data_IF_305751331517
#
_entry.id   IF_305751331517
#
_cell.length_a   1.000
_cell.length_b   1.000
_cell.length_c   1.000
_cell.angle_alpha   90.00
_cell.angle_beta   90.00
_cell.angle_gamma   90.00
#
_symmetry.space_group_name_H-M   'P 1'
#
loop_
_entity.id
_entity.type
_entity.pdbx_description
1 polymer ?
#
# COMPACT_ATOMS: atom_id res chain seq x y z
N UNK A 1 -13.44 33.69 3.39
CA UNK A 1 -13.49 34.32 2.05
C UNK A 1 -14.56 34.51 1.27
N UNK A 2 -15.57 34.24 1.50
CA UNK A 2 -16.96 34.69 1.34
C UNK A 2 -17.03 36.39 1.28
N UNK A 3 -16.76 36.94 2.32
CA UNK A 3 -17.08 38.74 2.61
C UNK A 3 -15.93 38.81 1.51
N UNK A 4 -14.45 38.91 1.42
CA UNK A 4 -14.02 39.23 0.28
C UNK A 4 -14.93 39.17 -1.16
N UNK A 5 -15.29 38.49 -1.52
CA UNK A 5 -16.35 38.51 -2.93
C UNK A 5 -17.10 38.77 -3.20
N UNK A 6 -18.09 39.58 -2.67
CA UNK A 6 -18.96 39.95 -2.22
C UNK A 6 -18.34 42.06 -2.33
N UNK A 7 -17.50 42.35 -1.46
CA UNK A 7 -16.66 43.72 -1.23
C UNK A 7 -16.82 44.61 -2.57
N UNK A 8 -17.36 45.53 -2.11
CA UNK A 8 -17.15 46.36 -3.27
C UNK A 8 -15.50 46.86 -4.19
N UNK A 9 -15.58 46.92 -5.35
CA UNK A 9 -14.37 47.13 -6.16
C UNK A 9 -13.75 48.19 -5.70
N UNK A 10 -12.21 48.27 -5.64
CA UNK A 10 -11.44 49.48 -4.86
C UNK A 10 -11.34 50.89 -6.27
N UNK A 11 -11.82 51.63 -5.87
CA UNK A 11 -12.21 52.63 -6.57
C UNK A 11 -10.80 53.14 -7.60
N UNK A 12 -10.13 52.55 -7.43
CA UNK A 12 -8.69 52.63 -8.44
C UNK A 12 -8.79 52.02 -9.56
N UNK A 13 -9.53 50.69 -9.41
CA UNK A 13 -9.11 49.84 -10.35
C UNK A 13 -10.87 50.33 -11.05
N UNK A 14 -11.82 50.78 -10.72
CA UNK A 14 -13.35 51.41 -11.13
C UNK A 14 -12.73 52.60 -12.32
N UNK A 15 -11.88 53.15 -11.81
CA UNK A 15 -11.14 53.76 -12.71
C UNK A 15 -10.56 54.14 -13.44
N UNK A 16 -9.98 52.70 -13.97
CA UNK A 16 -9.16 52.42 -15.01
C UNK A 16 -9.95 51.53 -15.45
N UNK A 17 -10.82 51.06 -15.17
CA UNK A 17 -11.83 50.11 -16.50
C UNK A 17 -12.92 51.00 -16.74
N UNK A 18 -13.02 52.25 -16.71
CA UNK A 18 -14.16 53.40 -16.84
C UNK A 18 -15.49 52.67 -16.31
N UNK A 19 -15.29 52.02 -15.27
CA UNK A 19 -16.62 51.66 -14.69
C UNK A 19 -17.64 52.99 -14.36
N UNK A 20 -18.70 53.55 -14.79
CA UNK A 20 -19.23 54.24 -13.74
C UNK A 20 -20.22 53.45 -12.97
N UNK A 21 -20.83 53.65 -12.05
CA UNK A 21 -22.31 53.30 -11.56
C UNK A 21 -23.19 53.34 -11.88
N UNK A 22 -23.80 52.83 -12.93
CA UNK A 22 -25.09 53.27 -12.98
C UNK A 22 -26.35 52.96 -12.04
N UNK A 23 -27.19 54.04 -12.16
CA UNK A 23 -28.36 53.93 -11.21
C UNK A 23 -29.05 52.90 -11.21
N UNK A 24 -29.33 52.51 -9.86
CA UNK A 24 -30.08 51.26 -10.29
C UNK A 24 -31.51 50.53 -11.37
N UNK A 25 -32.11 51.77 -10.85
CA UNK A 25 -32.75 51.68 -12.29
C UNK A 25 -32.72 51.60 -13.80
N UNK A 26 -31.55 52.37 -14.21
CA UNK A 26 -30.77 52.10 -15.27
C UNK A 26 -30.24 50.74 -16.05
N UNK A 27 -29.60 50.37 -14.49
CA UNK A 27 -28.87 48.74 -14.67
C UNK A 27 -30.29 47.79 -14.72
N UNK A 28 -31.44 48.13 -13.98
CA UNK A 28 -32.29 47.41 -13.80
C UNK A 28 -33.22 47.47 -15.67
N UNK A 29 -33.28 48.57 -16.26
CA UNK A 29 -33.93 48.67 -17.23
C UNK A 29 -33.37 48.12 -18.37
N UNK A 30 -31.71 48.00 -18.58
CA UNK A 30 -30.46 47.72 -19.28
C UNK A 30 -30.98 46.33 -19.43
N UNK A 31 -30.90 45.85 -18.46
CA UNK A 31 -30.88 44.30 -18.00
C UNK A 31 -32.79 43.76 -18.89
N UNK A 32 -33.18 44.36 -18.46
CA UNK A 32 -34.67 44.02 -18.80
C UNK A 32 -34.93 44.11 -20.31
N UNK A 33 -34.32 44.89 -21.18
CA UNK A 33 -34.47 45.18 -22.34
C UNK A 33 -33.34 44.15 -22.99
N UNK A 34 -32.31 44.07 -22.59
CA UNK A 34 -31.00 43.09 -23.14
C UNK A 34 -31.80 41.36 -22.99
N UNK A 35 -32.35 40.78 -22.01
CA UNK A 35 -33.08 39.90 -21.66
C UNK A 35 -34.50 39.36 -22.44
N UNK A 36 -35.16 40.70 -22.60
CA UNK A 36 -36.52 40.62 -23.91
C UNK A 36 -35.67 40.38 -25.15
N UNK A 37 -34.73 40.76 -25.45
CA UNK A 37 -34.13 41.19 -27.20
C UNK A 37 -33.57 39.48 -27.12
N UNK A 38 -32.61 39.12 -26.52
CA UNK A 38 -31.68 37.83 -25.94
C UNK A 38 -32.59 36.66 -26.36
N UNK A 39 -34.05 36.88 -25.73
CA UNK A 39 -35.07 35.51 -25.60
C UNK A 39 -36.21 35.41 -26.24
N UNK A 40 -36.44 36.22 -27.10
CA UNK A 40 -37.82 36.63 -28.06
C UNK A 40 -38.91 35.62 -27.77
N UNK A 41 -38.62 34.05 -27.65
CA UNK A 41 -39.78 33.21 -27.68
C UNK A 41 -40.43 33.14 -26.11
N UNK A 42 -39.58 33.67 -25.45
CA UNK A 42 -40.31 33.49 -23.95
C UNK A 42 -40.98 34.65 -23.46
N UNK A 43 -41.70 34.68 -22.85
CA UNK A 43 -42.88 35.66 -22.02
C UNK A 43 -42.49 36.27 -21.12
N UNK A 44 -42.63 37.48 -21.25
CA UNK A 44 -42.06 38.74 -20.09
C UNK A 44 -42.17 38.05 -18.48
N UNK A 45 -43.02 37.53 -18.28
CA UNK A 45 -43.67 37.26 -17.05
C UNK A 45 -42.78 35.51 -16.75
N UNK A 46 -41.95 35.38 -17.61
CA UNK A 46 -41.75 33.54 -17.00
C UNK A 46 -40.02 34.09 -17.01
N UNK A 47 -39.42 35.25 -17.85
CA UNK A 47 -38.47 35.93 -17.38
C UNK A 47 -38.04 36.19 -16.03
N UNK A 48 -38.74 36.95 -15.80
CA UNK A 48 -39.10 37.45 -14.22
C UNK A 48 -39.08 36.57 -13.52
N UNK A 49 -40.31 35.35 -13.82
CA UNK A 49 -39.63 34.29 -12.61
C UNK A 49 -38.36 33.55 -12.47
N UNK A 50 -37.01 33.93 -13.74
CA UNK A 50 -36.30 32.84 -13.30
C UNK A 50 -35.21 33.79 -12.94
N UNK A 51 -35.13 35.32 -13.38
CA UNK A 51 -34.40 36.44 -12.36
C UNK A 51 -34.95 36.28 -10.79
N UNK A 52 -35.95 36.06 -10.37
CA UNK A 52 -36.37 35.83 -8.71
C UNK A 52 -36.06 34.76 -8.49
N UNK A 53 -35.80 33.68 -8.99
CA UNK A 53 -35.59 32.35 -8.45
C UNK A 53 -34.03 32.45 -8.03
N UNK A 54 -34.08 31.85 -6.20
CA UNK A 54 -33.00 32.49 -5.73
C UNK A 54 -32.51 31.02 -6.01
N UNK A 55 -31.19 30.34 -6.62
CA UNK A 55 -30.57 29.55 -6.93
C UNK A 55 -30.79 28.53 -4.90
N UNK A 56 -31.13 27.66 -5.04
CA UNK A 56 -31.12 27.00 -3.94
C UNK A 56 -30.20 26.10 -4.11
N UNK A 57 -28.54 26.24 -4.12
CA UNK A 57 -27.76 25.20 -3.85
C UNK A 57 -28.02 24.21 -2.96
N UNK A 58 -28.66 22.56 -3.26
CA UNK A 58 -28.81 21.81 -2.34
C UNK A 58 -27.83 21.06 -2.17
N UNK A 59 -26.58 21.50 -1.57
CA UNK A 59 -25.35 20.91 -0.64
C UNK A 59 -25.87 19.66 -0.75
N UNK A 60 -25.96 18.34 -1.82
CA UNK A 60 -26.00 16.86 -1.58
C UNK A 60 -25.21 16.52 -0.26
N UNK A 61 -25.69 16.47 1.00
CA UNK A 61 -24.59 16.03 2.07
C UNK A 61 -24.81 14.25 2.39
N UNK A 62 -23.38 13.91 1.64
CA UNK A 62 -23.43 11.88 1.58
C UNK A 62 -23.44 11.79 2.98
N UNK A 63 -24.64 11.48 3.61
CA UNK A 63 -24.79 10.54 5.29
C UNK A 63 -23.79 9.64 5.09
N UNK A 64 -22.54 9.44 5.68
CA UNK A 64 -21.75 8.91 6.12
C UNK A 64 -22.42 7.78 6.53
N UNK A 65 -22.32 6.67 5.72
CA UNK A 65 -23.19 5.16 6.49
C UNK A 65 -21.94 4.90 7.82
N UNK A 66 -22.38 5.02 8.85
CA UNK A 66 -21.47 4.29 10.12
C UNK A 66 -21.47 3.07 10.17
N UNK A 67 -20.05 2.66 9.12
CA UNK A 67 -19.96 1.36 9.48
C UNK A 67 -19.93 0.60 10.44
N UNK A 68 -21.13 -0.64 11.01
CA UNK A 68 -20.72 -1.07 11.85
C UNK A 68 -19.83 -1.61 12.50
N UNK A 69 -18.99 -1.81 13.23
CA UNK A 69 -17.78 -2.32 14.41
C UNK A 69 -18.28 -4.13 13.83
N UNK A 70 -17.37 -4.49 13.02
CA UNK A 70 -18.05 -6.06 13.24
C UNK A 70 -16.97 -6.49 14.27
N UNK A 71 -17.96 -6.91 15.72
CA UNK A 71 -16.74 -7.96 16.09
C UNK A 71 -15.93 -8.69 16.12
N UNK A 72 -14.63 -8.20 15.86
CA UNK A 72 -13.72 -8.82 15.83
C UNK A 72 -13.57 -9.52 16.35
N UNK A 73 -13.20 -11.08 16.64
CA UNK A 73 -12.91 -12.17 17.55
C UNK A 73 -11.50 -11.18 18.30
N UNK A 74 -12.24 -11.62 19.58
CA UNK A 74 -10.59 -10.56 20.66
C UNK A 74 -9.77 -12.27 20.17
N UNK A 75 -8.72 -11.91 19.50
CA UNK A 75 -7.53 -12.91 19.18
C UNK A 75 -6.77 -12.36 20.30
N UNK A 76 -5.90 -13.22 21.00
CA UNK A 76 -4.70 -13.04 21.53
C UNK A 76 -3.67 -11.04 21.44
N UNK A 77 -3.73 -10.33 22.08
CA UNK A 77 -3.13 -9.11 21.90
C UNK A 77 -1.24 -9.44 21.94
N UNK A 78 -1.20 -9.07 21.19
CA UNK A 78 0.55 -8.65 20.92
C UNK A 78 1.19 -9.01 22.04
N UNK A 79 0.92 -8.30 23.89
CA UNK A 79 1.59 -8.40 25.00
C UNK A 79 1.32 -10.12 25.30
N UNK A 80 -0.21 -10.16 24.81
CA UNK A 80 -0.69 -11.47 26.12
C UNK A 80 0.49 -12.97 24.79
N UNK A 81 0.63 -12.64 23.85
CA UNK A 81 1.61 -13.51 22.98
C UNK A 81 2.67 -13.63 23.26
N UNK A 82 3.15 -12.85 23.78
CA UNK A 82 4.78 -12.52 24.21
C UNK A 82 4.96 -13.72 25.96
N UNK A 83 3.59 -12.92 26.20
CA UNK A 83 3.32 -13.44 28.31
C UNK A 83 3.40 -14.90 28.05
N UNK A 84 3.07 -15.43 26.73
CA UNK A 84 2.89 -16.99 26.57
C UNK A 84 3.78 -17.71 25.95
N UNK A 85 4.99 -17.04 25.49
CA UNK A 85 6.00 -17.06 24.88
C UNK A 85 5.72 -18.41 23.56
N UNK A 86 4.76 -17.59 22.68
CA UNK A 86 4.23 -18.75 21.72
C UNK A 86 5.13 -18.88 20.15
N UNK A 87 6.09 -18.55 20.54
CA UNK A 87 6.75 -18.08 19.38
C UNK A 87 8.54 -18.40 19.65
N UNK A 88 8.36 -18.97 21.02
CA UNK A 88 9.85 -19.13 21.48
C UNK A 88 9.49 -21.08 21.53
N UNK A 89 11.03 -21.10 20.80
CA UNK A 89 10.76 -22.81 20.14
C UNK A 89 11.84 -23.49 21.30
N UNK A 90 11.26 -24.12 22.63
CA UNK A 90 12.10 -24.73 23.58
C UNK A 90 13.38 -25.48 23.25
N UNK A 91 14.85 -24.78 23.64
CA UNK A 91 15.96 -25.01 23.39
C UNK A 91 16.03 -26.85 22.83
N UNK A 92 15.15 -27.53 24.18
CA UNK A 92 15.52 -29.17 23.59
C UNK A 92 15.25 -29.49 22.25
N UNK A 93 14.53 -28.94 21.40
CA UNK A 93 14.06 -29.35 19.91
C UNK A 93 14.16 -28.53 18.83
N UNK A 94 15.94 -27.00 19.70
CA UNK A 94 16.17 -26.73 18.80
C UNK A 94 17.51 -27.23 17.84
N UNK A 95 16.97 -28.44 17.26
CA UNK A 95 17.69 -29.80 16.69
C UNK A 95 17.69 -29.84 15.02
N UNK A 96 18.31 -29.21 14.55
CA UNK A 96 18.56 -28.74 12.74
C UNK A 96 17.66 -29.91 12.30
N UNK A 97 18.69 -31.36 12.46
CA UNK A 97 17.87 -32.89 12.11
C UNK A 97 16.37 -32.98 12.22
N UNK A 98 16.04 -32.18 13.12
CA UNK A 98 14.54 -32.64 12.98
C UNK A 98 13.76 -31.71 12.13
N UNK A 99 14.13 -30.46 11.46
CA UNK A 99 13.60 -29.49 10.42
C UNK A 99 14.25 -29.98 9.06
N UNK A 100 14.97 -31.11 9.02
CA UNK A 100 15.06 -31.39 7.43
C UNK A 100 13.53 -32.26 7.19
N UNK A 101 12.65 -32.81 7.56
CA UNK A 101 11.58 -33.46 6.76
C UNK A 101 10.93 -31.75 6.20
N UNK A 102 11.09 -30.70 7.63
CA UNK A 102 10.34 -29.36 6.50
C UNK A 102 11.10 -29.03 5.61
N UNK A 103 12.09 -28.70 5.49
CA UNK A 103 12.77 -28.48 4.08
C UNK A 103 12.92 -29.57 2.95
N UNK A 104 12.35 -30.58 3.19
CA UNK A 104 12.09 -31.64 1.48
C UNK A 104 10.52 -31.35 1.44
N UNK A 105 9.87 -31.15 2.68
CA UNK A 105 8.62 -30.69 2.16
C UNK A 105 7.94 -29.15 1.21
N UNK A 106 9.23 -28.22 1.74
CA UNK A 106 9.07 -27.39 0.99
C UNK A 106 10.04 -27.51 -0.22
N UNK A 107 11.00 -28.29 -0.51
CA UNK A 107 11.57 -27.97 -2.29
C UNK A 107 10.07 -29.21 -3.19
N UNK A 108 9.52 -30.11 -1.96
CA UNK A 108 8.10 -30.57 -3.08
C UNK A 108 7.08 -29.00 -3.37
N UNK A 109 6.60 -28.44 -2.43
CA UNK A 109 5.92 -27.21 -2.86
C UNK A 109 6.16 -26.46 -3.19
N UNK A 110 7.66 -26.42 -3.65
CA UNK A 110 8.42 -24.96 -4.98
C UNK A 110 8.27 -26.15 -6.04
N UNK A 111 8.79 -27.09 -6.30
CA UNK A 111 8.47 -27.79 -7.36
C UNK A 111 6.98 -27.41 -8.33
N UNK A 112 6.10 -28.17 -7.06
CA UNK A 112 4.57 -28.25 -7.51
C UNK A 112 4.31 -26.89 -7.85
N UNK A 113 4.37 -25.54 -7.26
CA UNK A 113 4.27 -24.01 -7.25
C UNK A 113 4.64 -23.72 -8.50
N UNK A 114 5.94 -24.10 -9.14
CA UNK A 114 6.71 -24.07 -10.51
C UNK A 114 5.94 -24.57 -11.55
N UNK A 115 5.65 -25.74 -11.81
CA UNK A 115 4.74 -26.72 -11.97
C UNK A 115 6.23 -27.67 -12.60
N UNK A 116 6.96 -27.94 -12.06
CA UNK A 116 8.39 -28.51 -12.08
C UNK A 116 9.24 -27.17 -13.00
N UNK A 117 10.88 -27.21 -11.63
CA UNK A 117 11.68 -26.47 -12.27
C UNK A 117 12.45 -27.32 -13.64
N UNK A 118 11.98 -27.16 -14.86
CA UNK A 118 12.84 -27.71 -15.79
C UNK A 118 13.83 -26.32 -16.54
N UNK A 119 14.92 -26.41 -16.85
CA UNK A 119 16.33 -25.71 -17.63
C UNK A 119 15.07 -24.61 -18.43
N UNK A 120 14.35 -24.95 -19.43
CA UNK A 120 13.38 -23.80 -19.93
C UNK A 120 12.25 -23.02 -19.50
N UNK A 121 11.97 -22.77 -18.50
CA UNK A 121 10.87 -22.43 -17.45
C UNK A 121 11.71 -20.81 -17.46
N UNK A 122 10.74 -19.95 -17.42
CA UNK A 122 11.14 -18.56 -17.53
C UNK A 122 10.90 -17.97 -16.53
N UNK A 123 12.78 -17.15 -16.17
CA UNK A 123 12.67 -16.89 -15.05
C UNK A 123 12.18 -16.05 -14.36
N UNK A 124 11.58 -15.44 -15.04
CA UNK A 124 10.62 -13.90 -14.31
C UNK A 124 9.22 -14.81 -14.14
N UNK A 125 8.92 -15.62 -14.43
CA UNK A 125 7.48 -16.75 -14.16
C UNK A 125 8.56 -17.22 -12.69
N UNK A 126 9.12 -18.03 -12.54
CA UNK A 126 10.12 -18.30 -11.14
C UNK A 126 9.62 -17.17 -10.17
N UNK A 127 10.29 -15.79 -10.93
CA UNK A 127 10.66 -14.96 -9.41
C UNK A 127 8.80 -14.64 -8.58
N UNK A 128 8.32 -14.38 -10.14
CA UNK A 128 6.98 -13.93 -9.26
C UNK A 128 5.92 -14.66 -8.63
N UNK A 129 6.30 -16.02 -8.70
CA UNK A 129 5.47 -17.02 -7.81
C UNK A 129 6.61 -17.62 -6.70
N UNK A 130 7.89 -17.21 -6.88
CA UNK A 130 8.83 -17.15 -5.25
C UNK A 130 8.15 -15.99 -4.64
N UNK A 131 8.17 -14.50 -5.16
CA UNK A 131 7.64 -13.38 -4.53
C UNK A 131 6.50 -13.49 -3.25
N UNK A 132 5.57 -14.63 -4.20
CA UNK A 132 4.52 -14.57 -3.02
C UNK A 132 4.41 -16.01 -2.66
N UNK A 133 5.34 -16.76 -3.02
CA UNK A 133 5.41 -18.20 -2.26
C UNK A 133 5.70 -18.18 -0.45
N UNK A 134 5.22 -19.15 0.41
CA UNK A 134 6.16 -19.08 1.80
C UNK A 134 7.76 -19.86 1.36
N UNK A 135 8.43 -18.98 2.51
CA UNK A 135 9.78 -19.37 2.87
C UNK A 135 9.97 -19.92 4.32
N UNK A 136 9.21 -20.64 4.56
CA UNK A 136 9.06 -21.02 5.76
C UNK A 136 9.47 -22.88 5.50
N UNK A 137 10.73 -23.27 6.01
CA UNK A 137 11.52 -24.46 5.71
C UNK A 137 12.88 -23.73 4.73
N UNK A 138 12.48 -23.04 3.39
CA UNK A 138 13.75 -22.50 2.89
C UNK A 138 15.02 -22.86 3.31
N UNK A 139 16.62 -23.40 3.05
CA UNK A 139 17.25 -23.39 3.06
C UNK A 139 17.79 -21.79 2.54
N UNK A 140 18.61 -20.62 3.60
CA UNK A 140 18.92 -19.68 3.13
C UNK A 140 20.55 -19.48 3.49
N UNK A 141 20.98 -18.71 2.76
CA UNK A 141 22.29 -18.49 3.17
C UNK A 141 22.87 -16.47 2.56
N UNK A 142 22.66 -16.21 3.79
CA UNK A 142 23.38 -14.94 3.65
C UNK A 142 24.67 -14.55 2.54
N UNK A 143 24.53 -14.08 1.50
CA UNK A 143 25.89 -12.95 0.38
C UNK A 143 26.00 -12.05 0.55
N UNK A 144 25.35 -11.04 0.80
CA UNK A 144 25.74 -10.22 0.80
C UNK A 144 25.07 -9.47 2.49
N UNK A 145 25.63 -8.59 2.96
CA UNK A 145 25.05 -7.71 4.21
C UNK A 145 25.71 -6.90 4.48
N UNK A 146 25.55 -4.99 4.72
CA UNK A 146 26.36 -3.99 5.78
C UNK A 146 26.79 -4.80 6.79
N UNK A 147 26.85 -5.49 7.65
CA UNK A 147 27.66 -6.11 8.80
C UNK A 147 28.16 -7.85 8.33
N UNK A 148 29.47 -7.53 8.33
CA UNK A 148 30.22 -9.06 7.58
C UNK A 148 29.98 -10.25 8.86
N UNK A 149 29.63 -9.73 9.91
CA UNK A 149 29.62 -10.69 10.86
C UNK A 149 27.75 -11.82 10.20
N UNK A 150 27.20 -11.38 9.52
CA UNK A 150 26.05 -11.99 9.20
C UNK A 150 26.19 -12.89 7.66
N UNK A 151 27.16 -12.17 7.25
CA UNK A 151 27.69 -12.76 5.73
C UNK A 151 28.32 -14.58 5.86
N UNK A 152 28.07 -15.64 4.76
CA UNK A 152 28.19 -17.04 5.19
C UNK A 152 27.15 -17.39 5.96
N UNK A 153 26.72 -17.13 6.72
CA UNK A 153 25.34 -17.69 7.46
C UNK A 153 24.43 -18.36 7.11
N UNK A 154 24.19 -19.78 6.72
CA UNK A 154 23.52 -20.63 6.31
C UNK A 154 22.56 -21.44 7.35
N UNK A 155 21.39 -21.17 7.00
CA UNK A 155 20.18 -22.48 8.07
C UNK A 155 18.89 -22.49 7.20
N UNK A 156 18.13 -23.17 7.57
CA UNK A 156 16.32 -23.08 7.69
C UNK A 156 15.72 -22.24 8.02
N UNK A 157 14.66 -21.58 7.54
CA UNK A 157 14.04 -20.62 7.85
C UNK A 157 12.85 -21.23 8.24
N UNK A 158 13.07 -20.63 10.56
CA UNK A 158 11.77 -21.45 10.48
C UNK A 158 10.69 -20.16 10.89
N UNK A 159 10.95 -18.98 10.74
CA UNK A 159 9.90 -18.14 11.17
C UNK A 159 10.34 -16.77 10.43
N UNK A 160 9.50 -16.97 9.21
CA UNK A 160 9.41 -15.51 8.90
C UNK A 160 8.66 -14.21 9.79
N UNK A 161 8.86 -13.26 9.85
CA UNK A 161 8.85 -12.00 10.73
C UNK A 161 8.74 -10.89 9.64
N UNK A 162 7.84 -10.02 9.82
CA UNK A 162 7.94 -8.80 9.65
C UNK A 162 9.69 -8.06 8.58
N UNK A 163 10.11 -7.84 9.76
CA UNK A 163 11.22 -7.25 9.34
C UNK A 163 12.69 -8.28 9.54
N UNK A 164 12.29 -9.97 10.38
CA UNK A 164 13.57 -10.25 10.54
C UNK A 164 13.02 -12.25 9.82
N UNK A 165 14.03 -12.53 9.82
CA UNK A 165 13.90 -14.42 9.72
C UNK A 165 14.65 -14.66 10.70
N UNK A 166 13.68 -15.79 11.60
CA UNK A 166 14.73 -16.85 12.65
C UNK A 166 15.01 -17.97 11.83
N UNK A 167 16.32 -18.44 12.07
CA UNK A 167 17.18 -19.34 10.97
C UNK A 167 17.51 -20.11 12.19
N UNK A 168 17.93 -21.74 12.11
CA UNK A 168 18.72 -22.77 12.19
C UNK A 168 19.53 -22.54 11.15
N UNK A 169 20.68 -23.00 12.21
CA UNK A 169 21.79 -23.51 11.77
C UNK A 169 22.25 -25.02 11.94
N UNK A 170 22.87 -25.48 11.18
CA UNK A 170 23.82 -26.87 11.57
C UNK A 170 24.19 -27.24 12.56
N UNK A 171 24.79 -25.89 13.48
CA UNK A 171 25.17 -26.19 15.20
C UNK A 171 24.22 -26.06 15.92
N UNK A 172 23.09 -26.52 15.71
CA UNK A 172 21.66 -26.21 16.02
C UNK A 172 21.37 -24.89 17.04
N UNK A 173 22.03 -23.98 16.33
CA UNK A 173 21.54 -22.49 17.18
C UNK A 173 20.84 -21.76 16.60
N UNK A 174 19.32 -21.21 16.73
CA UNK A 174 18.32 -20.18 16.33
C UNK A 174 19.41 -18.67 16.38
N UNK A 175 19.37 -18.26 14.92
CA UNK A 175 19.89 -16.99 14.22
C UNK A 175 19.12 -16.22 13.56
N UNK A 176 18.84 -14.94 14.58
CA UNK A 176 17.62 -14.17 14.37
C UNK A 176 18.82 -13.01 12.94
N UNK A 177 18.01 -12.86 11.94
CA UNK A 177 18.94 -12.36 10.84
C UNK A 177 17.80 -11.46 10.46
N UNK A 178 17.94 -9.90 10.33
CA UNK A 178 17.07 -9.05 10.14
C UNK A 178 17.10 -9.15 8.53
N UNK A 179 15.78 -8.71 8.23
CA UNK A 179 15.93 -8.41 6.97
C UNK A 179 16.64 -7.27 5.68
N UNK A 180 16.65 -6.09 6.63
CA UNK A 180 16.78 -5.04 6.11
C UNK A 180 18.89 -4.84 6.10
N UNK A 181 19.02 -4.54 4.60
CA UNK A 181 19.90 -4.31 3.70
C UNK A 181 20.97 -5.68 3.80
N UNK A 182 20.52 -7.05 3.28
CA UNK A 182 20.75 -8.37 3.66
C UNK A 182 20.44 -8.82 2.28
N UNK A 183 20.91 -9.65 1.70
CA UNK A 183 20.93 -10.04 0.57
C UNK A 183 20.90 -11.66 0.77
N UNK A 184 19.86 -12.61 0.45
CA UNK A 184 19.74 -13.84 0.98
C UNK A 184 19.69 -14.51 -0.51
N UNK A 185 20.87 -15.52 -0.74
CA UNK A 185 20.44 -17.14 -1.84
C UNK A 185 19.75 -17.94 -1.04
N UNK A 186 18.94 -18.59 -2.42
CA UNK A 186 18.30 -19.89 -1.81
C UNK A 186 18.75 -20.34 -3.19
N UNK A 187 18.60 -21.77 -2.99
CA UNK A 187 19.21 -22.78 -3.57
C UNK A 187 17.93 -24.14 -3.64
N UNK A 188 17.28 -24.34 -4.91
CA UNK A 188 16.32 -24.80 -5.29
C UNK A 188 16.53 -25.90 -6.55
N UNK A 189 16.94 -27.25 -6.41
CA UNK A 189 16.79 -27.89 -7.89
C UNK A 189 17.83 -27.45 -8.87
N UNK A 190 18.85 -26.81 -8.29
CA UNK A 190 19.90 -26.28 -9.59
C UNK A 190 19.95 -24.85 -9.56
N UNK A 191 18.92 -24.36 -9.15
CA UNK A 191 18.57 -23.17 -9.51
C UNK A 191 18.81 -22.08 -8.10
N UNK A 192 19.73 -21.26 -8.48
CA UNK A 192 20.12 -20.17 -7.05
C UNK A 192 19.10 -18.85 -7.35
N UNK A 193 18.29 -18.19 -6.56
CA UNK A 193 17.80 -16.83 -6.24
C UNK A 193 18.11 -16.46 -5.71
N UNK A 194 18.56 -15.19 -5.64
CA UNK A 194 18.53 -14.10 -4.86
C UNK A 194 17.14 -13.33 -4.20
N UNK A 195 17.57 -12.67 -3.37
CA UNK A 195 16.01 -12.26 -2.17
C UNK A 195 16.72 -10.91 -1.25
N UNK A 196 16.46 -9.95 -1.92
CA UNK A 196 16.66 -8.18 -1.66
C UNK A 196 15.45 -8.43 -0.49
N UNK A 197 16.53 -9.14 1.02
CA UNK A 197 15.87 -8.40 1.94
C UNK A 197 15.12 -7.34 2.28
N UNK A 198 15.55 -6.29 1.98
CA UNK A 198 15.17 -4.37 2.05
C UNK A 198 13.84 -4.68 1.47
N UNK A 199 13.73 -5.07 0.37
CA UNK A 199 12.10 -5.61 0.00
C UNK A 199 11.15 -6.18 0.44
N UNK A 200 11.78 -6.85 0.98
CA UNK A 200 10.97 -8.51 1.61
C UNK A 200 10.68 -8.10 3.10
N UNK A 201 10.52 -6.99 3.29
CA UNK A 201 9.66 -6.51 5.05
C UNK A 201 8.43 -6.72 5.17
N UNK A 202 7.79 -7.59 4.64
CA UNK A 202 6.58 -7.95 4.57
C UNK A 202 6.31 -9.06 5.60
N UNK A 203 5.33 -9.49 5.92
CA UNK A 203 4.92 -11.08 6.75
C UNK A 203 4.89 -11.65 5.60
N UNK A 204 4.95 -13.50 5.58
CA UNK A 204 4.12 -14.51 4.42
C UNK A 204 3.40 -14.03 4.41
N UNK A 205 2.25 -14.07 4.95
CA UNK A 205 0.69 -13.44 5.14
C UNK A 205 0.18 -12.46 4.58
N UNK A 206 1.26 -11.31 4.66
CA UNK A 206 0.72 -9.88 3.87
C UNK A 206 1.39 -9.58 2.42
N UNK A 207 2.53 -10.93 2.52
CA UNK A 207 3.32 -10.85 1.15
C UNK A 207 2.38 -11.25 0.21
N UNK A 208 1.82 -12.40 0.45
CA UNK A 208 0.64 -13.18 -0.77
C UNK A 208 -0.22 -12.01 -1.30
N UNK A 209 -1.04 -11.75 -0.17
CA UNK A 209 -2.09 -10.76 -0.63
C UNK A 209 -1.64 -9.06 -1.25
N UNK A 210 -0.41 -8.43 -1.14
CA UNK A 210 -0.89 -7.40 -1.68
C UNK A 210 0.44 -7.35 -3.06
N UNK A 211 0.17 -6.33 -3.39
CA UNK A 211 0.62 -6.13 -4.66
C UNK A 211 2.12 -5.76 -4.61
N UNK A 212 3.60 -6.43 -5.03
CA UNK A 212 4.15 -5.32 -4.70
C UNK A 212 4.65 -4.30 -6.18
N UNK A 213 4.99 -3.64 -5.84
CA UNK A 213 5.56 -1.68 -6.41
C UNK A 213 6.76 -1.92 -6.35
N UNK A 214 7.13 -1.45 -8.03
CA UNK A 214 9.06 -1.47 -7.71
C UNK A 214 8.72 -0.02 -7.28
N UNK A 215 10.00 -0.24 -6.72
CA UNK A 215 9.83 1.29 -5.58
C UNK A 215 11.74 1.46 -5.17
N UNK A 216 12.39 2.50 -6.16
CA UNK A 216 13.92 2.67 -5.94
C UNK A 216 15.12 1.53 -6.01
N UNK A 217 16.32 1.77 -6.62
CA UNK A 217 17.27 0.39 -6.52
C UNK A 217 17.75 0.30 -5.73
N UNK A 218 18.44 -0.59 -4.82
CA UNK A 218 19.14 -1.50 -3.96
C UNK A 218 20.41 -1.44 -3.68
N UNK A 219 20.89 -0.23 -3.35
CA UNK A 219 22.83 -0.23 -3.04
C UNK A 219 23.10 -0.85 -2.03
N UNK A 220 24.23 -2.21 -2.54
CA UNK A 220 24.53 -3.23 -1.92
C UNK A 220 25.89 -2.70 -0.92
#
# INVERSE_FOLDING_TARGET
MEKMIYSKLPPLATQQLGIQPQGSKQAEAFVKAFLKHSMPKMKDEAIQDKLTRKAVVLRHYRRRKKKEKRNKTKGFSAKQRRDMQLFEIKPEQQKYELFLPLHELWKQYIRDLCNGLRPEAQPQMIQTKLLKADLHGAIVTVTKSKCPSYVGVTGIILQEMKHIFKIITKEDKLKIIPKFNNVFSIEIDGFISYIYGSKFQLRASERSAKKFKVKGTIDL
#
